data_IF_877997166705
#
_entry.id   IF_877997166705
#
_cell.length_a   1.000
_cell.length_b   1.000
_cell.length_c   1.000
_cell.angle_alpha   90.00
_cell.angle_beta   90.00
_cell.angle_gamma   90.00
#
_symmetry.space_group_name_H-M   'P 1'
#
loop_
_entity.id
_entity.type
_entity.pdbx_description
1 polymer ?
#
# COMPACT_ATOMS: atom_id res chain seq x y z
N UNK A 1 13.39 5.51 3.06
CA UNK A 1 13.40 4.21 3.45
C UNK A 1 13.73 3.48 1.68
N UNK A 2 14.53 2.34 1.75
CA UNK A 2 15.00 1.62 0.49
C UNK A 2 13.56 1.22 -0.48
N UNK A 3 12.55 1.11 0.42
CA UNK A 3 10.83 0.84 -0.56
C UNK A 3 10.19 1.91 -0.98
N UNK A 4 10.77 3.41 -0.16
CA UNK A 4 10.07 4.66 -1.09
C UNK A 4 11.35 4.81 -2.13
N UNK A 5 12.25 4.49 -1.85
CA UNK A 5 13.16 4.99 -3.10
C UNK A 5 12.63 4.23 -4.38
N UNK A 6 12.57 2.86 -4.12
CA UNK A 6 12.22 1.92 -4.84
C UNK A 6 10.67 2.23 -5.79
N UNK A 7 10.11 2.61 -4.95
CA UNK A 7 8.48 2.80 -5.52
C UNK A 7 8.48 4.31 -6.45
N UNK A 8 9.50 5.13 -5.98
CA UNK A 8 9.71 6.86 -6.60
C UNK A 8 10.40 6.29 -8.05
N UNK A 9 11.53 5.31 -7.81
CA UNK A 9 11.84 4.98 -8.97
C UNK A 9 11.08 4.34 -10.44
N UNK A 10 10.07 3.43 -9.46
CA UNK A 10 9.47 2.98 -10.41
C UNK A 10 8.19 3.29 -10.87
N UNK A 11 7.78 4.42 -10.34
CA UNK A 11 6.47 5.49 -10.71
C UNK A 11 7.31 6.45 -11.53
N UNK A 12 8.26 6.79 -11.35
CA UNK A 12 9.52 8.04 -12.21
C UNK A 12 9.17 6.93 -13.24
N UNK A 13 9.98 6.07 -13.69
CA UNK A 13 10.33 5.21 -14.42
C UNK A 13 8.48 5.24 -15.70
N UNK A 14 8.08 4.76 -14.88
CA UNK A 14 6.42 4.82 -15.81
C UNK A 14 5.57 5.82 -15.90
N UNK A 15 5.92 7.34 -15.59
CA UNK A 15 5.98 8.47 -16.06
C UNK A 15 4.51 9.05 -14.79
N UNK A 16 4.97 8.10 -14.19
CA UNK A 16 4.16 9.30 -12.29
C UNK A 16 5.03 9.56 -11.80
N UNK A 17 5.89 10.93 -12.02
CA UNK A 17 6.47 11.66 -10.93
C UNK A 17 5.88 11.72 -8.95
N UNK A 18 6.10 10.77 -8.61
CA UNK A 18 5.63 11.15 -6.94
C UNK A 18 6.12 11.93 -6.87
N UNK A 19 6.11 13.06 -5.51
CA UNK A 19 6.80 13.39 -4.43
C UNK A 19 7.14 12.50 -3.68
N UNK A 20 8.09 13.35 -2.73
CA UNK A 20 8.79 12.78 -1.88
C UNK A 20 7.66 11.66 -0.80
N UNK A 21 6.78 12.54 -0.09
CA UNK A 21 5.56 12.35 1.20
C UNK A 21 4.48 10.99 0.26
N UNK A 22 4.14 11.26 -0.88
CA UNK A 22 3.53 10.39 -1.78
C UNK A 22 4.29 9.22 -1.56
N UNK A 23 5.80 9.02 -2.11
CA UNK A 23 6.21 7.87 -2.34
C UNK A 23 6.76 6.81 -0.86
N UNK A 24 6.32 7.79 -0.11
CA UNK A 24 6.70 7.79 1.74
C UNK A 24 5.13 6.74 2.07
N UNK A 25 4.41 7.84 1.67
CA UNK A 25 2.56 6.75 2.29
C UNK A 25 2.38 5.45 1.26
N UNK A 26 2.97 5.68 0.00
CA UNK A 26 2.80 3.98 -0.49
C UNK A 26 3.79 2.97 0.09
N UNK A 27 5.02 3.65 0.37
CA UNK A 27 6.00 2.81 1.25
C UNK A 27 5.81 2.32 2.51
N UNK A 28 5.48 2.90 3.28
CA UNK A 28 4.39 2.91 4.66
C UNK A 28 3.39 1.59 4.44
N UNK A 29 2.51 1.81 3.45
CA UNK A 29 1.52 1.16 3.36
C UNK A 29 1.82 -0.54 2.76
N UNK A 30 2.93 -0.39 2.00
CA UNK A 30 3.29 -2.16 1.81
C UNK A 30 4.33 -2.59 3.33
N UNK A 31 5.17 -1.88 3.60
CA UNK A 31 5.73 -1.99 4.90
C UNK A 31 4.93 -2.16 5.94
N UNK A 32 3.63 -1.82 6.41
CA UNK A 32 2.86 -2.65 6.77
C UNK A 32 2.44 -4.15 6.92
N UNK A 33 2.28 -4.08 5.41
CA UNK A 33 1.88 -5.50 5.05
C UNK A 33 2.78 -6.40 5.49
N UNK A 34 3.86 -6.17 5.61
CA UNK A 34 4.89 -6.77 5.92
C UNK A 34 5.90 -7.29 7.32
N UNK A 35 5.01 -6.27 8.14
CA UNK A 35 5.28 -6.43 9.51
C UNK A 35 4.20 -7.30 9.83
N UNK A 36 2.44 -7.55 9.17
CA UNK A 36 1.59 -8.00 9.65
C UNK A 36 2.04 -10.05 9.26
N UNK A 37 3.20 -10.14 8.40
CA UNK A 37 3.35 -11.39 8.56
C UNK A 37 3.57 -12.28 9.65
N UNK A 38 4.11 -11.24 10.47
CA UNK A 38 4.70 -11.45 11.71
C UNK A 38 4.14 -10.93 12.99
N UNK A 39 2.74 -10.78 12.98
CA UNK A 39 2.40 -9.70 14.03
C UNK A 39 3.00 -9.82 15.79
N UNK A 40 3.16 -11.05 15.98
CA UNK A 40 3.84 -11.80 17.38
C UNK A 40 5.33 -10.96 17.61
N UNK A 41 5.87 -10.39 16.79
CA UNK A 41 6.83 -9.50 16.87
C UNK A 41 6.84 -7.92 16.24
N UNK A 42 5.33 -7.71 15.85
CA UNK A 42 5.68 -6.24 15.71
C UNK A 42 4.26 -5.20 16.18
N UNK A 43 4.03 -5.94 17.28
CA UNK A 43 2.39 -5.67 18.22
C UNK A 43 1.54 -5.14 17.89
N UNK A 44 1.35 -5.44 16.48
CA UNK A 44 0.01 -5.45 15.85
C UNK A 44 -0.82 -6.66 16.30
N UNK A 45 -1.90 -6.08 16.32
CA UNK A 45 -2.75 -7.92 16.89
C UNK A 45 -3.50 -8.60 15.76
N UNK A 46 -3.18 -10.01 15.71
CA UNK A 46 -3.70 -10.85 14.51
C UNK A 46 -4.92 -10.72 13.67
N UNK A 47 -5.70 -9.57 14.74
CA UNK A 47 -7.25 -8.95 14.23
C UNK A 47 -7.01 -8.04 13.16
N UNK A 48 -6.27 -7.20 13.73
CA UNK A 48 -6.10 -5.92 12.61
C UNK A 48 -4.75 -6.50 11.26
N UNK A 49 -4.27 -7.47 11.53
CA UNK A 49 -3.62 -8.18 10.46
C UNK A 49 -4.22 -9.16 9.20
N UNK A 50 -5.79 -9.24 9.65
CA UNK A 50 -6.63 -9.74 9.09
C UNK A 50 -5.54 -11.29 8.03
N UNK A 51 -5.99 -11.07 6.72
CA UNK A 51 -5.50 -12.00 5.68
C UNK A 51 -3.53 -12.04 5.75
N UNK A 52 -2.98 -10.61 6.21
CA UNK A 52 -1.52 -10.49 5.98
C UNK A 52 -1.25 -11.37 6.85
N UNK A 53 -1.82 -11.85 8.22
CA UNK A 53 -1.45 -12.68 9.20
C UNK A 53 -0.37 -14.03 8.66
N UNK A 54 0.20 -13.68 7.92
CA UNK A 54 0.69 -15.63 7.36
C UNK A 54 0.82 -16.40 8.67
N UNK A 55 1.66 -15.89 9.42
CA UNK A 55 2.42 -16.66 10.40
C UNK A 55 1.34 -17.72 10.86
N UNK A 56 -0.04 -17.67 11.61
CA UNK A 56 -0.90 -18.51 11.46
C UNK A 56 -1.49 -19.41 10.60
N UNK A 57 -2.02 -18.60 9.32
CA UNK A 57 -2.21 -19.32 8.11
C UNK A 57 -0.77 -20.26 7.60
N UNK A 58 0.29 -20.42 8.21
CA UNK A 58 1.11 -21.51 8.06
C UNK A 58 1.29 -22.55 9.57
N UNK A 59 1.15 -22.51 10.30
CA UNK A 59 0.83 -22.32 11.43
C UNK A 59 -0.55 -23.61 11.12
N UNK A 60 -1.32 -23.69 10.48
CA UNK A 60 -2.62 -24.39 10.19
C UNK A 60 -1.89 -25.60 8.94
N UNK A 61 -2.85 -26.53 9.21
CA UNK A 61 -2.47 -27.77 8.36
C UNK A 61 -3.06 -27.52 6.96
N UNK A 62 -1.86 -27.66 5.80
CA UNK A 62 -2.01 -27.01 4.32
C UNK A 62 -3.43 -27.76 4.41
N UNK A 63 -4.06 -28.79 4.52
CA UNK A 63 -4.83 -29.77 3.92
C UNK A 63 -6.59 -29.21 4.69
N UNK A 64 -6.21 -28.25 5.12
CA UNK A 64 -7.44 -27.81 6.33
C UNK A 64 -7.81 -26.39 5.68
N UNK A 65 -6.98 -25.47 4.07
CA UNK A 65 -7.11 -24.49 3.65
C UNK A 65 -8.26 -24.84 2.81
N UNK A 66 -9.36 -24.73 2.80
CA UNK A 66 -10.21 -24.28 2.25
C UNK A 66 -9.97 -23.46 0.64
N UNK A 67 -9.34 -22.63 0.58
CA UNK A 67 -8.82 -22.12 -0.30
C UNK A 67 -7.54 -21.43 -0.97
N UNK A 68 -6.90 -21.75 -1.67
CA UNK A 68 -5.66 -21.67 -2.39
C UNK A 68 -5.31 -19.90 -2.25
N UNK A 69 -6.32 -18.89 -2.32
CA UNK A 69 -5.83 -17.68 -2.29
C UNK A 69 -6.00 -16.76 -1.21
N UNK A 70 -6.11 -17.37 -0.07
CA UNK A 70 -5.92 -16.86 1.43
C UNK A 70 -4.05 -16.30 1.64
N UNK A 71 -3.32 -16.89 0.66
CA UNK A 71 -2.01 -15.88 0.89
C UNK A 71 -2.00 -15.35 0.24
N UNK A 72 -1.22 -13.54 0.77
CA UNK A 72 -1.44 -12.42 0.10
C UNK A 72 0.22 -12.53 -1.28
N UNK A 73 0.27 -11.99 -2.32
CA UNK A 73 0.23 -12.67 -3.53
C UNK A 73 2.31 -12.35 -3.07
N UNK A 74 2.74 -11.11 -2.60
CA UNK A 74 4.22 -11.60 -2.44
C UNK A 74 4.68 -12.65 -1.32
N UNK A 75 3.76 -12.84 -0.32
CA UNK A 75 3.81 -14.32 0.48
C UNK A 75 4.26 -15.52 -0.11
N UNK A 76 2.86 -15.60 -1.14
CA UNK A 76 2.45 -17.06 -2.59
C UNK A 76 4.10 -17.13 -3.24
N UNK A 77 4.45 -15.64 -3.59
CA UNK A 77 5.76 -15.41 -4.62
C UNK A 77 6.89 -16.23 -3.59
N UNK A 78 7.17 -15.40 -2.82
CA UNK A 78 8.58 -15.95 -1.70
C UNK A 78 8.39 -17.23 -1.26
N UNK A 79 7.85 -17.74 -1.08
CA UNK A 79 7.55 -19.45 -0.73
C UNK A 79 7.84 -20.50 -2.17
N UNK A 80 7.24 -20.10 -3.06
CA UNK A 80 7.89 -20.40 -4.64
C UNK A 80 9.37 -20.25 -5.03
N UNK A 81 10.24 -19.01 -4.55
CA UNK A 81 11.14 -18.93 -4.70
C UNK A 81 11.46 -19.73 -3.36
N UNK A 82 11.83 -19.74 -2.01
CA UNK A 82 12.57 -20.83 -1.74
C UNK A 82 12.32 -21.97 -1.77
N UNK A 83 10.95 -22.92 -2.32
CA UNK A 83 11.03 -23.83 -2.45
C UNK A 83 12.12 -24.20 -3.77
N UNK A 84 11.87 -23.48 -4.44
CA UNK A 84 12.85 -23.85 -5.38
C UNK A 84 14.40 -23.58 -5.10
N UNK A 85 14.71 -22.87 -4.15
CA UNK A 85 15.94 -22.13 -3.81
C UNK A 85 16.22 -22.05 -2.24
N UNK A 86 16.49 -22.76 -1.48
CA UNK A 86 15.97 -22.14 0.26
C UNK A 86 16.62 -21.53 0.93
N UNK A 87 17.94 -21.16 -0.40
CA UNK A 87 18.86 -19.72 0.19
C UNK A 87 18.19 -18.24 0.34
N UNK A 88 17.31 -18.45 -0.37
CA UNK A 88 16.20 -17.12 -0.49
C UNK A 88 16.00 -17.07 0.83
N UNK A 89 15.37 -17.84 1.37
CA UNK A 89 15.34 -17.19 2.75
C UNK A 89 15.78 -16.43 3.63
N UNK A 90 17.35 -16.37 3.91
CA UNK A 90 18.03 -15.57 3.54
C UNK A 90 18.12 -14.21 3.63
N UNK A 91 17.33 -14.24 2.30
CA UNK A 91 17.92 -12.75 1.68
C UNK A 91 16.32 -12.25 1.37
N UNK A 92 15.29 -12.74 2.45
CA UNK A 92 13.82 -12.63 2.15
C UNK A 92 13.59 -11.03 1.91
N UNK A 93 13.87 -9.87 2.72
CA UNK A 93 13.90 -8.52 2.44
C UNK A 93 14.19 -8.36 0.99
N UNK A 94 15.22 -8.61 0.45
CA UNK A 94 15.73 -7.77 -0.49
C UNK A 94 15.07 -8.90 -2.03
N UNK A 95 14.92 -9.95 -1.71
CA UNK A 95 14.02 -10.71 -2.82
C UNK A 95 12.56 -10.07 -3.12
N UNK A 96 12.07 -9.73 -1.69
CA UNK A 96 10.54 -8.87 -2.04
C UNK A 96 10.33 -7.35 -2.75
N UNK A 97 11.74 -6.88 -2.23
CA UNK A 97 11.95 -5.68 -2.83
C UNK A 97 12.79 -5.77 -4.39
N UNK A 98 12.96 -6.54 -4.52
CA UNK A 98 13.66 -6.68 -6.36
C UNK A 98 12.95 -7.36 -7.04
N UNK A 99 12.37 -8.88 -6.33
CA UNK A 99 11.47 -9.64 -7.34
C UNK A 99 9.97 -9.51 -6.89
N UNK A 100 9.42 -9.58 -6.27
CA UNK A 100 7.92 -9.26 -5.48
C UNK A 100 7.91 -8.22 -4.96
N UNK A 101 8.43 -7.10 -5.73
CA UNK A 101 7.94 -5.72 -5.69
C UNK A 101 6.49 -5.79 -6.23
N UNK A 102 6.28 -6.33 -7.44
CA UNK A 102 5.11 -5.78 -8.40
C UNK A 102 3.44 -6.83 -7.65
N UNK A 103 4.03 -8.01 -6.63
CA UNK A 103 3.08 -8.66 -5.64
C UNK A 103 2.74 -7.63 -4.65
N UNK A 104 3.82 -7.53 -4.02
CA UNK A 104 3.13 -6.80 -2.78
C UNK A 104 2.86 -5.07 -2.87
N UNK A 105 3.16 -4.67 -3.93
CA UNK A 105 2.41 -3.67 -4.76
C UNK A 105 1.22 -4.04 -5.05
N UNK A 106 0.41 -4.99 -5.48
CA UNK A 106 -0.95 -5.99 -5.64
C UNK A 106 -1.51 -5.54 -4.54
N UNK A 107 -0.90 -6.09 -3.15
CA UNK A 107 -1.86 -6.86 -1.92
C UNK A 107 -1.88 -5.22 -1.72
N UNK A 108 -0.66 -4.64 -1.26
CA UNK A 108 -1.01 -3.14 -0.97
C UNK A 108 -2.08 -2.14 -1.90
N UNK A 109 -2.63 -2.15 -2.83
CA UNK A 109 -3.65 -1.98 -4.18
C UNK A 109 -4.65 -2.06 -3.60
N UNK A 110 -4.99 -3.63 -3.02
CA UNK A 110 -6.14 -4.38 -2.25
C UNK A 110 -6.26 -4.02 -1.05
N UNK A 111 -5.72 -4.06 -0.73
CA UNK A 111 -5.76 -3.61 1.22
C UNK A 111 -5.94 -1.89 1.28
N UNK A 112 -5.85 -1.34 0.36
CA UNK A 112 -5.60 0.56 0.38
C UNK A 112 -7.08 0.25 0.34
N UNK A 113 -8.00 -0.60 -0.73
CA UNK A 113 -9.46 -0.14 -1.36
C UNK A 113 -9.74 -0.39 -0.26
N UNK A 114 -10.21 -1.52 1.03
CA UNK A 114 -10.06 -1.72 1.83
C UNK A 114 -10.19 -0.85 3.30
N UNK A 115 -9.37 -0.43 3.06
CA UNK A 115 -9.15 0.96 4.50
C UNK A 115 -9.52 1.77 4.09
N UNK A 116 -9.66 2.14 2.52
CA UNK A 116 -10.25 3.66 1.97
C UNK A 116 -12.06 3.37 2.19
N UNK A 117 -12.32 2.18 2.14
CA UNK A 117 -14.16 1.64 1.78
C UNK A 117 -14.28 1.66 3.17
N UNK A 118 -13.59 1.09 4.32
CA UNK A 118 -13.89 1.17 5.38
C UNK A 118 -13.99 2.83 6.41
N UNK A 119 -13.21 3.24 5.92
CA UNK A 119 -13.12 4.76 6.39
C UNK A 119 -13.98 5.82 5.74
N UNK A 120 -14.27 5.40 4.48
CA UNK A 120 -15.48 6.83 4.07
C UNK A 120 -16.75 5.98 3.60
N UNK A 121 -16.95 4.72 3.79
CA UNK A 121 -18.44 3.98 3.80
C UNK A 121 -18.59 4.38 2.29
N UNK A 122 -17.64 4.36 1.45
CA UNK A 122 -18.23 4.54 0.14
C UNK A 122 -18.15 3.42 -0.42
N UNK A 123 -18.37 2.73 -1.13
CA UNK A 123 -18.25 1.31 -1.87
C UNK A 123 -17.94 1.54 -3.32
N UNK A 124 -16.02 0.65 -2.85
CA UNK A 124 -15.22 1.59 -4.01
C UNK A 124 -15.37 0.02 -5.34
N UNK A 125 -16.16 -0.68 -5.10
CA UNK A 125 -16.42 -1.81 -5.91
C UNK A 125 -15.85 -3.13 -5.63
N UNK A 126 -16.76 -4.22 -6.23
CA UNK A 126 -16.60 -5.08 -5.91
C UNK A 126 -14.62 -6.15 -5.82
N UNK A 127 -14.77 -7.24 -5.37
CA UNK A 127 -13.52 -8.18 -4.84
C UNK A 127 -12.65 -7.86 -6.21
N UNK A 128 -13.94 -8.30 -7.18
CA UNK A 128 -13.08 -8.80 -8.99
C UNK A 128 -12.50 -7.69 -9.31
N UNK A 129 -13.46 -6.36 -9.27
CA UNK A 129 -13.19 -5.59 -9.96
C UNK A 129 -11.98 -4.86 -9.22
N UNK A 130 -11.35 -4.70 -8.09
CA UNK A 130 -10.55 -4.30 -7.45
C UNK A 130 -9.24 -5.09 -7.75
N UNK A 131 -9.20 -6.41 -7.81
CA UNK A 131 -8.30 -7.34 -8.55
C UNK A 131 -8.05 -6.87 -10.12
N UNK A 132 -8.89 -6.28 -10.92
CA UNK A 132 -8.65 -6.41 -11.88
C UNK A 132 -8.38 -4.74 -12.36
N UNK A 133 -8.53 -3.72 -11.22
CA UNK A 133 -7.83 -2.71 -10.94
C UNK A 133 -6.19 -2.78 -10.83
N UNK A 134 -5.78 -3.86 -9.38
CA UNK A 134 -4.49 -3.83 -9.48
C UNK A 134 -4.00 -4.11 -10.36
N UNK A 135 -4.17 -5.78 -11.21
CA UNK A 135 -3.78 -6.00 -12.63
C UNK A 135 -3.47 -5.14 -13.62
N UNK A 136 -4.66 -4.15 -13.79
CA UNK A 136 -4.38 -3.05 -14.96
C UNK A 136 -3.38 -1.43 -14.54
N UNK A 137 -3.30 -1.22 -13.09
CA UNK A 137 -2.06 -0.45 -12.62
C UNK A 137 -0.88 -0.96 -12.65
N UNK A 138 -0.88 -2.12 -12.98
CA UNK A 138 0.46 -3.10 -12.12
C UNK A 138 1.10 -3.45 -13.97
N UNK A 139 0.28 -3.47 -15.09
CA UNK A 139 0.61 -3.64 -16.17
C UNK A 139 0.80 -2.38 -16.64
N UNK A 140 0.33 -0.98 -16.10
CA UNK A 140 -0.08 0.19 -16.78
C UNK A 140 1.85 0.67 -16.51
N UNK A 141 2.03 0.41 -14.98
CA UNK A 141 3.58 0.77 -14.45
C UNK A 141 4.97 -0.53 -15.42
N UNK A 142 4.24 -1.05 -15.43
CA UNK A 142 5.71 -2.41 -16.20
C UNK A 142 5.26 -1.51 -17.79
N UNK A 143 4.41 -1.24 -18.17
CA UNK A 143 4.27 -0.88 -19.93
C UNK A 143 4.73 0.65 -19.49
N UNK A 144 5.20 1.22 -18.45
CA UNK A 144 5.50 2.44 -18.31
C UNK A 144 5.12 4.14 -19.19
N UNK A 145 3.49 3.76 -19.26
CA UNK A 145 2.91 4.02 -20.23
C UNK A 145 2.10 5.15 -19.53
N UNK A 146 2.30 5.74 -18.41
CA UNK A 146 1.68 6.92 -17.38
C UNK A 146 0.58 6.27 -16.69
N UNK A 147 0.74 6.81 -15.25
CA UNK A 147 -0.41 6.44 -14.46
C UNK A 147 -1.62 7.31 -14.21
N UNK A 148 -2.42 7.42 -14.38
CA UNK A 148 -3.57 8.03 -13.68
C UNK A 148 -2.90 8.92 -12.24
N UNK A 149 -3.97 10.17 -12.27
CA UNK A 149 -3.74 10.51 -10.39
C UNK A 149 -4.98 9.62 -9.88
N UNK A 150 -5.99 8.89 -10.24
CA UNK A 150 -6.67 8.28 -9.43
C UNK A 150 -5.91 6.56 -9.31
N UNK A 151 -5.08 6.47 -10.13
CA UNK A 151 -4.62 5.13 -10.12
C UNK A 151 -3.52 5.11 -8.58
N UNK A 152 -2.87 6.16 -8.68
CA UNK A 152 -1.60 6.46 -7.68
C UNK A 152 -2.74 7.23 -6.20
N UNK A 153 -3.50 7.54 -6.35
CA UNK A 153 -3.76 8.23 -5.14
C UNK A 153 -4.88 7.30 -4.65
N UNK A 154 -5.95 6.63 -5.35
CA UNK A 154 -7.33 6.13 -4.28
C UNK A 154 -7.12 5.27 -3.69
N UNK A 155 -6.07 3.89 -4.55
CA UNK A 155 -5.74 2.68 -3.12
C UNK A 155 -4.60 3.56 -2.49
N UNK A 156 -3.49 3.42 -3.12
CA UNK A 156 -2.26 3.72 -2.57
C UNK A 156 -1.93 4.94 -1.44
N UNK A 157 -1.75 6.14 -2.36
CA UNK A 157 -1.54 7.40 -1.27
C UNK A 157 -2.64 7.47 0.00
N UNK A 158 -4.33 7.46 -0.07
CA UNK A 158 -5.02 7.01 0.97
C UNK A 158 -4.73 6.14 1.95
N UNK A 159 -4.24 4.92 1.45
CA UNK A 159 -4.28 3.82 1.90
C UNK A 159 -2.91 4.27 2.92
N UNK A 160 -1.78 4.87 2.35
CA UNK A 160 -1.31 4.88 3.60
C UNK A 160 -1.40 6.16 4.25
N UNK A 161 -2.10 7.44 4.04
CA UNK A 161 -2.60 8.39 4.71
C UNK A 161 -3.25 7.38 5.94
N UNK A 162 -4.26 6.93 5.52
CA UNK A 162 -4.94 5.98 6.72
C UNK A 162 -4.42 5.40 7.78
N UNK A 163 -3.16 4.62 7.27
CA UNK A 163 -1.99 3.78 8.47
C UNK A 163 -1.11 4.51 8.93
N UNK A 164 -0.82 6.13 8.70
CA UNK A 164 0.23 6.22 9.01
C UNK A 164 0.62 6.24 10.66
N UNK A 165 -0.55 6.44 11.71
CA UNK A 165 -0.77 6.18 13.03
C UNK A 165 -0.27 4.88 13.15
N UNK A 166 -0.48 3.78 12.07
CA UNK A 166 -0.10 2.24 12.50
C UNK A 166 1.15 2.21 12.85
N UNK A 167 2.01 2.42 11.72
CA UNK A 167 3.73 2.60 11.38
C UNK A 167 4.08 3.60 11.42
N UNK A 168 4.81 3.48 12.92
CA UNK A 168 5.81 4.59 12.98
C UNK A 168 6.72 3.92 12.82
N UNK A 169 7.81 4.53 11.91
CA UNK A 169 9.23 4.60 11.60
C UNK A 169 10.00 5.76 12.51
N UNK A 170 11.06 4.92 12.80
CA UNK A 170 11.76 5.49 14.64
C UNK A 170 11.94 6.97 14.25
N UNK A 171 11.52 7.94 14.91
CA UNK A 171 11.70 9.56 15.31
C UNK A 171 10.75 10.50 13.81
N UNK A 172 9.91 9.55 12.97
CA UNK A 172 8.63 10.41 12.43
C UNK A 172 8.19 10.72 12.68
N UNK A 173 7.76 12.36 12.55
CA UNK A 173 6.43 12.44 12.93
C UNK A 173 5.47 12.64 12.30
N UNK A 174 4.73 11.72 12.56
CA UNK A 174 3.11 11.38 11.69
C UNK A 174 2.54 12.59 10.94
N UNK A 175 2.76 13.79 11.49
CA UNK A 175 1.81 15.02 11.27
C UNK A 175 3.08 15.85 9.63
N UNK A 176 3.95 15.00 9.77
CA UNK A 176 5.17 16.18 8.47
C UNK A 176 4.77 14.91 7.85
N UNK A 177 4.49 13.36 7.40
CA UNK A 177 4.02 13.34 6.25
C UNK A 177 2.60 13.75 5.24
N UNK A 178 1.76 13.71 6.62
CA UNK A 178 0.31 14.67 6.19
C UNK A 178 0.83 15.79 5.85
N UNK A 179 1.27 16.46 5.91
CA UNK A 179 1.48 18.16 5.52
C UNK A 179 2.27 17.43 4.33
N UNK A 180 2.99 16.91 4.09
CA UNK A 180 3.81 16.83 3.04
C UNK A 180 3.12 16.15 2.03
N UNK A 181 2.07 15.07 1.91
CA UNK A 181 0.90 15.05 1.21
C UNK A 181 -0.27 15.79 1.10
N UNK A 182 -0.55 17.13 1.64
CA UNK A 182 -1.21 17.84 1.21
C UNK A 182 -0.75 19.05 0.43
N UNK A 183 0.52 19.48 0.48
CA UNK A 183 1.10 19.98 -0.25
C UNK A 183 1.73 19.40 -1.23
N UNK A 184 1.64 17.71 -1.58
CA UNK A 184 2.04 17.04 -3.03
C UNK A 184 0.60 17.53 -3.19
N UNK A 185 -0.16 16.80 -3.28
CA UNK A 185 -1.85 16.88 -3.58
C UNK A 185 -2.12 18.83 -4.01
N UNK A 186 -2.01 19.65 -3.54
CA UNK A 186 -2.06 20.97 -4.19
C UNK A 186 -1.12 21.46 -4.99
N UNK A 187 0.08 20.69 -5.02
CA UNK A 187 0.90 20.83 -6.46
C UNK A 187 0.30 20.20 -7.74
N UNK A 188 -0.78 18.94 -7.44
CA UNK A 188 -0.89 18.45 -8.70
C UNK A 188 -2.31 18.98 -9.12
N UNK A 189 -2.71 19.91 -8.38
CA UNK A 189 -4.30 20.77 -8.60
C UNK A 189 -4.59 21.31 -9.98
N UNK A 190 -3.75 22.07 -10.45
CA UNK A 190 -3.77 22.73 -12.05
C UNK A 190 -3.94 21.77 -12.72
N UNK A 191 -3.40 20.09 -12.89
CA UNK A 191 -3.32 19.15 -13.72
C UNK A 191 -4.33 18.36 -13.39
N UNK A 192 -5.25 18.53 -12.65
CA UNK A 192 -6.52 17.17 -12.20
C UNK A 192 -7.59 17.97 -13.91
N UNK A 193 -8.26 16.64 -13.46
CA UNK A 193 -9.53 17.22 -14.37
C UNK A 193 -10.45 16.85 -14.20
N UNK A 194 -12.18 16.75 -14.16
CA UNK A 194 -13.11 17.16 -13.62
C UNK A 194 -13.43 15.21 -13.34
N UNK A 195 -12.61 14.33 -13.68
CA UNK A 195 -12.83 13.17 -13.35
C UNK A 195 -11.88 12.40 -12.46
N UNK A 196 -11.10 13.57 -12.08
CA UNK A 196 -10.29 13.16 -10.78
C UNK A 196 -10.79 14.27 -9.21
N UNK A 197 -11.97 14.89 -9.49
CA UNK A 197 -12.34 15.56 -8.62
C UNK A 197 -13.02 14.79 -7.34
N UNK A 198 -13.64 14.18 -7.47
CA UNK A 198 -14.06 12.90 -6.43
C UNK A 198 -13.37 12.09 -5.80
N UNK A 199 -11.59 12.18 -6.46
CA UNK A 199 -10.80 11.69 -5.87
C UNK A 199 -10.05 12.45 -4.78
N UNK A 200 -9.88 13.93 -4.95
CA UNK A 200 -9.07 14.93 -4.36
C UNK A 200 -9.72 14.85 -3.65
N UNK A 201 -11.31 15.24 -3.48
CA UNK A 201 -12.36 15.47 -1.88
C UNK A 201 -12.18 14.49 -1.36
N UNK A 202 -12.23 13.10 -1.42
CA UNK A 202 -12.24 11.82 -0.98
C UNK A 202 -10.53 12.20 -0.40
N UNK A 203 -9.78 12.68 -0.33
CA UNK A 203 -8.39 12.99 0.05
C UNK A 203 -8.27 13.60 0.61
N UNK A 204 -8.66 15.03 0.64
CA UNK A 204 -8.71 16.00 1.57
C UNK A 204 -9.59 15.91 2.65
N UNK A 205 -11.18 15.15 2.65
CA UNK A 205 -11.36 14.57 4.21
C UNK A 205 -10.73 13.39 4.69
N UNK A 206 -10.35 12.87 4.49
CA UNK A 206 -9.02 12.07 4.81
C UNK A 206 -7.31 12.44 5.45
N UNK A 207 -7.26 13.62 4.65
CA UNK A 207 -5.89 14.25 5.57
C UNK A 207 -6.82 14.52 6.29
N UNK A 208 -7.46 15.29 6.72
CA UNK A 208 -8.41 16.43 7.53
C UNK A 208 -8.81 15.73 8.42
N UNK A 209 -9.44 14.57 7.99
CA UNK A 209 -9.45 13.81 9.78
C UNK A 209 -8.39 12.73 10.48
N UNK A 210 -7.65 12.89 9.19
CA UNK A 210 -6.40 12.29 10.19
C UNK A 210 -5.70 13.09 10.63
N UNK A 211 -5.07 14.60 10.42
CA UNK A 211 -4.92 15.46 10.83
C UNK A 211 -5.58 15.68 12.10
N UNK A 212 -6.60 15.89 12.33
CA UNK A 212 -7.71 16.08 13.65
C UNK A 212 -7.07 15.11 14.78
N UNK A 213 -6.51 14.09 14.25
CA UNK A 213 -6.03 12.82 15.45
C UNK A 213 -4.67 13.22 16.27
N UNK A 214 -4.20 14.26 15.40
CA UNK A 214 -2.92 14.72 16.12
C UNK A 214 -2.82 16.27 16.42
N UNK A 215 -4.04 16.57 16.80
CA UNK A 215 -4.51 18.15 16.87
C UNK A 215 -3.74 19.25 16.17
N UNK A 216 -3.83 18.90 14.92
CA UNK A 216 -3.36 19.87 13.81
C UNK A 216 -4.50 19.84 12.84
N UNK A 217 -4.81 21.76 12.26
CA UNK A 217 -5.81 22.00 11.05
C UNK A 217 -4.46 21.93 9.96
N UNK A 218 -5.15 21.42 8.71
CA UNK A 218 -4.20 21.66 7.40
C UNK A 218 -4.62 22.97 7.03
N UNK A 219 -4.39 23.68 7.00
CA UNK A 219 -4.34 25.12 6.44
C UNK A 219 -4.65 25.65 4.86
#
# INVERSE_FOLDING_TARGET
APLAQATAQRFRDAGAALDEFEARAIAKLMMLILEYASPKFTGHGYQAAGRYAITPLLERSPLELDSPDLLPHWGRGLLRLIDRDGRTAAGAAQVVLRMLYDDLLRDAVEWGFELVEGATGVDIGSLDERAAYADSLLDTLRAKSGLTFSQVYLPLVMGGILINDSLLIDREDPAELLKGVSHALEARLPDLDENDAPIQEITDVLLERTAQKYGYKLN
#
